data_IF_065626380008
#
_entry.id   IF_065626380008
#
_cell.length_a   1.000
_cell.length_b   1.000
_cell.length_c   1.000
_cell.angle_alpha   90.00
_cell.angle_beta   90.00
_cell.angle_gamma   90.00
#
_symmetry.space_group_name_H-M   'P 1'
#
loop_
_entity.id
_entity.type
_entity.pdbx_description
1 polymer ?
#
# COMPACT_ATOMS: atom_id res chain seq x y z
N UNK A 1 8.63 9.02 21.38
CA UNK A 1 9.30 10.56 20.76
C UNK A 1 10.86 10.00 20.62
N UNK A 2 11.54 9.49 20.70
CA UNK A 2 12.53 8.76 20.46
C UNK A 2 12.73 8.83 18.47
N UNK A 3 12.03 8.08 17.99
CA UNK A 3 11.79 7.58 16.83
C UNK A 3 11.69 8.58 15.87
N UNK A 4 10.41 9.53 16.35
CA UNK A 4 10.12 10.87 15.09
C UNK A 4 11.29 11.74 15.03
N UNK A 5 12.61 12.46 15.93
CA UNK A 5 13.19 13.07 15.39
C UNK A 5 14.01 12.31 14.51
N UNK A 6 14.39 11.08 14.91
CA UNK A 6 15.53 10.24 13.66
C UNK A 6 14.52 10.27 12.01
N UNK A 7 13.42 9.84 12.04
CA UNK A 7 12.63 9.96 10.75
C UNK A 7 12.79 11.15 9.96
N UNK A 8 12.40 12.21 10.98
CA UNK A 8 12.83 13.96 10.06
C UNK A 8 14.04 14.56 9.96
N UNK A 9 15.07 14.11 10.30
CA UNK A 9 16.45 13.89 10.10
C UNK A 9 17.02 12.87 8.90
N UNK A 10 16.49 11.65 8.83
CA UNK A 10 16.32 10.77 8.12
C UNK A 10 15.84 11.45 6.48
N UNK A 11 14.79 12.06 6.50
CA UNK A 11 13.93 12.46 5.92
C UNK A 11 14.55 13.30 5.06
N UNK A 12 15.65 14.65 5.81
CA UNK A 12 15.83 15.42 4.73
C UNK A 12 17.87 15.12 4.39
N UNK A 13 18.27 13.91 5.16
CA UNK A 13 19.54 13.52 4.91
C UNK A 13 19.35 12.38 3.52
N UNK A 14 19.14 11.36 3.81
CA UNK A 14 18.35 10.48 2.99
C UNK A 14 18.38 10.57 1.47
N UNK A 15 17.81 11.70 1.06
CA UNK A 15 17.44 11.86 -0.74
C UNK A 15 18.85 12.99 -1.09
N UNK A 16 19.64 13.60 0.04
CA UNK A 16 20.44 13.95 -0.81
C UNK A 16 21.65 13.20 -0.71
N UNK A 17 21.92 12.42 0.05
CA UNK A 17 22.93 11.38 0.26
C UNK A 17 22.22 10.27 -0.58
N UNK A 18 20.79 9.90 -1.28
CA UNK A 18 20.65 9.42 -2.54
C UNK A 18 21.08 9.83 -4.14
N UNK A 19 20.97 11.34 -4.01
CA UNK A 19 21.26 11.88 -4.97
C UNK A 19 22.92 11.94 -5.37
N UNK A 20 23.70 12.14 -4.16
CA UNK A 20 25.02 11.97 -4.05
C UNK A 20 25.57 10.73 -4.69
N UNK A 21 24.78 9.19 -3.97
CA UNK A 21 25.38 8.06 -4.68
C UNK A 21 24.99 8.00 -5.92
N UNK A 22 24.12 8.49 -6.63
CA UNK A 22 23.29 8.28 -8.10
C UNK A 22 24.17 9.16 -9.01
N UNK A 23 24.76 9.88 -8.72
CA UNK A 23 25.61 10.52 -9.23
C UNK A 23 27.02 9.85 -9.71
N UNK A 24 27.70 8.74 -8.81
CA UNK A 24 28.51 8.05 -9.28
C UNK A 24 28.15 7.05 -9.37
N UNK A 25 27.18 6.48 -10.72
CA UNK A 25 26.95 5.63 -11.43
C UNK A 25 26.64 5.71 -13.05
N UNK A 26 27.19 5.61 -13.77
CA UNK A 26 26.68 5.72 -15.10
C UNK A 26 25.17 5.70 -15.25
N UNK A 27 24.41 6.10 -16.11
CA UNK A 27 23.28 5.56 -16.81
C UNK A 27 22.23 5.99 -15.49
N UNK A 28 22.30 6.75 -14.52
CA UNK A 28 21.15 6.77 -13.91
C UNK A 28 20.42 8.61 -13.71
N UNK A 29 19.24 8.34 -13.55
CA UNK A 29 18.46 9.79 -13.56
C UNK A 29 18.48 9.84 -11.70
N UNK A 30 19.99 10.99 -11.38
CA UNK A 30 20.07 10.86 -10.01
C UNK A 30 19.02 11.85 -9.36
N UNK A 31 18.68 12.95 -9.80
CA UNK A 31 17.37 13.49 -9.90
C UNK A 31 16.19 12.80 -9.65
N UNK A 32 15.53 11.51 -10.25
CA UNK A 32 14.97 10.80 -10.10
C UNK A 32 14.80 9.84 -8.65
N UNK A 33 16.05 9.37 -8.90
CA UNK A 33 15.95 8.73 -7.65
C UNK A 33 16.06 9.64 -6.23
N UNK A 34 16.53 10.73 -6.35
CA UNK A 34 16.60 11.79 -4.97
C UNK A 34 14.61 12.20 -4.83
N UNK A 35 13.76 12.25 -6.00
CA UNK A 35 12.39 12.59 -6.08
C UNK A 35 11.64 11.08 -4.63
N UNK A 36 12.29 9.94 -5.67
CA UNK A 36 11.97 9.02 -5.29
C UNK A 36 11.90 8.68 -3.28
N UNK A 37 13.13 8.85 -3.74
CA UNK A 37 13.16 8.84 -1.90
C UNK A 37 12.90 9.71 -0.84
N UNK A 38 12.97 11.33 -1.62
CA UNK A 38 11.97 12.44 -1.06
C UNK A 38 10.60 11.89 -0.76
N UNK A 39 9.83 11.14 -1.73
CA UNK A 39 8.78 10.64 -1.40
C UNK A 39 8.09 9.38 -0.38
N UNK A 40 9.19 8.94 -0.74
CA UNK A 40 9.00 7.39 0.56
C UNK A 40 8.80 8.05 1.78
N UNK A 41 9.84 8.93 2.39
CA UNK A 41 10.42 10.25 3.59
C UNK A 41 8.99 10.62 4.00
N UNK A 42 8.46 11.42 3.12
CA UNK A 42 7.40 12.33 3.27
C UNK A 42 6.33 11.70 3.94
N UNK A 43 5.98 10.78 3.24
CA UNK A 43 4.90 9.24 3.41
C UNK A 43 4.73 8.64 4.36
N UNK A 44 6.49 8.06 4.64
CA UNK A 44 6.38 7.70 5.81
C UNK A 44 6.49 8.65 7.28
N UNK A 45 6.79 9.90 6.97
CA UNK A 45 6.32 10.81 8.03
C UNK A 45 4.77 11.03 8.37
N UNK A 46 3.84 11.17 7.00
CA UNK A 46 2.83 11.80 7.63
C UNK A 46 1.74 10.04 8.38
N UNK A 47 2.24 8.98 8.18
CA UNK A 47 1.56 7.86 8.58
C UNK A 47 2.09 7.57 10.09
N UNK A 48 3.35 8.06 10.32
CA UNK A 48 3.99 8.67 11.99
C UNK A 48 3.36 9.32 12.76
N UNK A 49 2.78 10.39 12.67
CA UNK A 49 2.37 11.80 13.18
C UNK A 49 0.86 11.88 13.62
N UNK A 50 0.58 10.53 14.25
CA UNK A 50 -0.86 10.96 14.74
C UNK A 50 -0.79 11.86 16.41
N UNK A 51 -0.06 11.23 17.47
CA UNK A 51 -0.15 12.22 18.28
C UNK A 51 -0.45 13.64 18.52
N UNK A 52 -0.50 14.46 17.21
CA UNK A 52 -1.52 15.95 16.84
C UNK A 52 -2.92 15.62 16.88
N UNK A 53 -3.24 14.44 16.49
CA UNK A 53 -5.23 14.35 16.37
C UNK A 53 -5.55 14.07 17.47
N UNK A 54 -5.01 12.76 18.17
CA UNK A 54 -6.03 12.51 18.92
C UNK A 54 -5.27 13.06 20.89
N UNK A 55 -6.66 13.51 21.25
CA UNK A 55 -6.18 13.78 22.82
C UNK A 55 -5.88 12.80 23.56
N UNK A 56 -5.02 12.78 25.06
CA UNK A 56 -4.02 11.87 25.61
C UNK A 56 -5.13 10.91 26.21
N UNK A 57 -6.30 11.42 26.39
CA UNK A 57 -7.55 10.53 27.10
C UNK A 57 -8.57 9.94 25.68
N UNK A 58 -8.47 10.03 24.77
CA UNK A 58 -9.08 9.30 23.65
C UNK A 58 -10.52 9.88 23.21
N UNK A 59 -11.02 10.90 23.57
CA UNK A 59 -11.92 11.24 23.85
C UNK A 59 -12.62 12.38 22.43
N UNK A 60 -11.34 12.40 21.65
CA UNK A 60 -11.59 13.09 20.29
C UNK A 60 -12.26 12.39 19.43
N UNK A 61 -14.02 12.69 19.19
CA UNK A 61 -14.52 12.09 18.19
C UNK A 61 -13.63 11.78 16.91
N UNK A 62 -13.67 10.41 16.28
CA UNK A 62 -13.27 9.79 14.77
C UNK A 62 -13.45 10.70 13.91
N UNK A 63 -14.67 11.35 13.71
CA UNK A 63 -15.39 12.29 12.58
C UNK A 63 -14.12 13.50 12.90
N UNK A 64 -13.75 14.44 13.76
CA UNK A 64 -12.86 15.27 13.82
C UNK A 64 -11.64 15.09 13.52
N UNK A 65 -11.12 13.52 13.98
CA UNK A 65 -9.90 13.08 13.41
C UNK A 65 -9.67 12.91 11.96
N UNK A 66 -10.39 12.44 11.24
CA UNK A 66 -10.63 12.45 9.87
C UNK A 66 -11.25 13.77 9.24
N UNK A 67 -11.88 14.60 9.71
CA UNK A 67 -11.73 16.13 8.86
C UNK A 67 -10.27 16.90 9.25
N UNK A 68 -9.74 16.64 10.41
CA UNK A 68 -8.26 17.35 10.22
C UNK A 68 -7.35 16.45 9.54
N UNK A 69 -7.52 15.41 8.79
CA UNK A 69 -6.71 14.85 8.19
C UNK A 69 -7.19 15.47 6.69
N UNK A 70 -8.15 15.77 6.08
CA UNK A 70 -8.64 16.49 4.95
C UNK A 70 -8.20 17.16 4.94
N UNK A 71 -7.96 18.49 5.85
CA UNK A 71 -7.28 19.78 5.66
C UNK A 71 -6.10 19.91 5.56
N UNK A 72 -4.95 18.51 6.01
CA UNK A 72 -3.76 18.81 5.53
C UNK A 72 -3.56 18.88 3.47
N UNK A 73 -5.09 18.30 2.99
CA UNK A 73 -5.08 18.25 1.23
C UNK A 73 -5.34 17.13 1.07
N UNK A 74 -6.11 16.70 -0.07
CA UNK A 74 -5.86 15.54 -0.48
C UNK A 74 -5.05 14.30 -0.30
N UNK A 75 -3.67 15.20 -0.75
CA UNK A 75 -2.51 13.89 -1.11
C UNK A 75 -2.25 13.58 0.14
N UNK A 76 -1.58 14.76 1.29
CA UNK A 76 -1.61 13.85 2.29
C UNK A 76 -2.38 13.22 3.24
N UNK A 77 -3.63 13.45 3.57
CA UNK A 77 -5.01 12.80 3.99
C UNK A 77 -5.21 11.70 3.68
N UNK A 78 -4.67 10.52 2.56
CA UNK A 78 -4.84 9.28 2.56
C UNK A 78 -4.01 9.06 3.49
N UNK A 79 -2.62 9.37 3.72
CA UNK A 79 -1.83 8.50 4.40
C UNK A 79 -1.48 9.32 6.24
N UNK A 80 -2.84 10.68 6.44
CA UNK A 80 -2.65 10.89 8.06
C UNK A 80 -4.41 9.63 8.13
N UNK A 81 -4.71 9.34 7.70
CA UNK A 81 -6.42 8.94 7.53
C UNK A 81 -5.63 7.46 7.84
N UNK A 82 -4.79 6.65 7.44
CA UNK A 82 -3.94 5.23 7.42
C UNK A 82 -3.58 5.50 8.89
N UNK A 83 -2.91 5.96 8.85
CA UNK A 83 -2.14 6.75 10.51
C UNK A 83 -3.06 6.50 11.87
N UNK A 84 -4.49 7.01 11.22
CA UNK A 84 -5.50 7.09 12.45
C UNK A 84 -5.73 5.44 12.64
N UNK A 85 -6.19 5.27 11.63
CA UNK A 85 -6.29 3.31 11.69
C UNK A 85 -5.32 2.64 12.54
N UNK A 86 -3.94 2.84 12.51
CA UNK A 86 -2.97 1.83 13.20
C UNK A 86 -3.19 2.64 14.49
N UNK A 87 -3.18 3.85 15.08
CA UNK A 87 -3.06 4.32 16.06
C UNK A 87 -4.28 4.00 17.05
N UNK A 88 -5.45 3.73 16.22
CA UNK A 88 -6.54 3.69 17.27
C UNK A 88 -6.84 2.18 17.21
N UNK A 89 -6.32 1.13 16.52
CA UNK A 89 -6.00 -0.03 16.74
C UNK A 89 -4.65 -0.36 18.15
N UNK A 90 -3.61 0.48 17.74
CA UNK A 90 -3.30 0.02 19.09
C UNK A 90 -3.59 0.99 20.22
N UNK A 91 -4.24 1.79 20.25
CA UNK A 91 -5.10 2.23 21.84
C UNK A 91 -5.96 1.75 21.97
N UNK A 92 -6.86 1.10 21.08
CA UNK A 92 -7.66 -0.36 21.70
C UNK A 92 -7.42 -1.58 22.09
N UNK A 93 -6.38 -2.11 21.84
CA UNK A 93 -5.81 -3.32 21.75
C UNK A 93 -4.54 -3.25 22.87
N UNK A 94 -4.28 -2.50 23.48
CA UNK A 94 -3.79 -1.87 25.12
C UNK A 94 -4.58 -2.05 26.14
N UNK A 95 -5.87 -1.68 26.00
CA UNK A 95 -7.04 -1.78 26.77
C UNK A 95 -7.72 -3.26 26.53
N UNK A 96 -7.95 -3.69 25.74
CA UNK A 96 -8.67 -4.95 25.57
C UNK A 96 -8.38 -5.72 24.09
N UNK A 97 -7.69 -7.01 24.63
CA UNK A 97 -7.18 -7.84 23.38
C UNK A 97 -8.05 -8.18 22.52
N UNK A 98 -8.97 -8.32 22.47
CA UNK A 98 -10.10 -9.03 21.81
C UNK A 98 -10.95 -7.63 21.56
N UNK A 99 -10.89 -6.24 21.01
CA UNK A 99 -11.61 -5.54 20.64
C UNK A 99 -12.69 -6.22 19.21
N UNK A 100 -13.33 -5.75 19.29
CA UNK A 100 -14.36 -6.00 17.79
C UNK A 100 -15.12 -4.48 17.63
N UNK A 101 -15.92 -4.27 16.59
CA UNK A 101 -16.78 -3.50 16.01
C UNK A 101 -16.53 -2.12 16.19
N UNK A 102 -15.01 -1.98 16.46
CA UNK A 102 -14.57 -0.38 16.63
C UNK A 102 -14.98 0.46 15.52
N UNK A 103 -14.26 -0.30 13.98
CA UNK A 103 -14.61 0.89 12.54
C UNK A 103 -16.07 0.44 12.19
N UNK A 104 -16.90 -0.83 12.90
CA UNK A 104 -18.07 -1.11 12.17
C UNK A 104 -18.90 -0.07 12.74
N UNK A 105 -19.43 -0.01 14.09
CA UNK A 105 -20.53 0.82 14.85
C UNK A 105 -19.68 2.53 15.01
N UNK A 106 -18.38 2.87 13.71
CA UNK A 106 -17.77 3.89 13.51
C UNK A 106 -18.79 4.87 12.84
N UNK A 107 -19.06 6.10 13.96
CA UNK A 107 -19.69 6.89 12.12
C UNK A 107 -19.05 7.75 11.75
N UNK A 108 -18.89 8.44 10.59
CA UNK A 108 -18.48 9.35 9.69
C UNK A 108 -19.62 10.06 8.69
N UNK A 109 -19.25 11.12 8.58
CA UNK A 109 -20.41 12.27 7.51
C UNK A 109 -19.72 11.43 6.42
N UNK A 110 -21.49 11.66 5.65
CA UNK A 110 -20.88 11.10 4.35
C UNK A 110 -19.83 11.59 3.10
N UNK A 111 -19.66 13.06 3.41
CA UNK A 111 -18.19 13.35 3.47
C UNK A 111 -16.95 12.91 3.09
N UNK A 112 -17.13 12.18 3.64
CA UNK A 112 -15.73 11.21 4.68
C UNK A 112 -15.86 9.89 4.19
N UNK A 113 -17.02 9.32 3.19
CA UNK A 113 -16.96 7.75 3.18
C UNK A 113 -15.75 7.19 2.28
N UNK A 114 -14.78 8.16 1.98
CA UNK A 114 -13.50 7.47 0.75
C UNK A 114 -12.57 7.45 2.11
N UNK A 115 -12.88 7.92 3.63
CA UNK A 115 -11.36 7.54 4.39
C UNK A 115 -11.42 5.93 5.13
N UNK A 116 -13.06 5.29 5.04
CA UNK A 116 -12.79 3.99 5.45
C UNK A 116 -11.86 3.07 5.24
N UNK A 117 -11.26 3.15 3.79
CA UNK A 117 -10.44 2.22 3.14
C UNK A 117 -9.07 2.11 3.85
N UNK A 118 -9.01 3.24 4.04
CA UNK A 118 -7.38 3.98 4.76
C UNK A 118 -7.86 3.95 6.03
N UNK A 119 -9.02 4.21 7.04
CA UNK A 119 -8.83 3.28 8.11
C UNK A 119 -8.32 2.38 8.61
N UNK A 120 -9.27 1.40 7.65
CA UNK A 120 -9.43 -0.32 7.76
C UNK A 120 -7.43 -0.28 7.45
N UNK A 121 -7.18 0.02 6.28
CA UNK A 121 -5.59 -0.52 5.84
C UNK A 121 -4.81 -0.20 7.40
N UNK A 122 -5.05 1.05 7.95
CA UNK A 122 -4.54 1.56 8.77
C UNK A 122 -5.13 0.92 10.39
N UNK A 123 -6.19 0.49 10.69
CA UNK A 123 -6.51 -0.43 11.71
C UNK A 123 -5.80 -2.10 11.33
N UNK A 124 -5.63 -2.61 10.31
CA UNK A 124 -4.87 -4.00 10.05
C UNK A 124 -3.35 -3.64 10.36
N UNK A 125 -2.75 -2.78 9.83
CA UNK A 125 -1.16 -2.25 10.41
C UNK A 125 -1.13 -2.31 11.52
N UNK A 126 -2.25 -1.15 12.73
CA UNK A 126 -1.72 -1.12 14.00
C UNK A 126 -1.91 -3.18 14.70
N UNK A 127 -3.00 -3.57 14.27
CA UNK A 127 -3.07 -5.10 14.59
C UNK A 127 -1.28 -5.74 14.48
N UNK A 128 -1.26 -6.20 12.94
CA UNK A 128 0.02 -7.00 12.80
C UNK A 128 1.30 -6.01 13.55
N UNK A 129 1.46 -4.79 13.43
CA UNK A 129 2.54 -4.48 14.52
C UNK A 129 2.02 -4.94 15.96
N UNK A 130 1.19 -4.64 16.33
CA UNK A 130 1.25 -5.18 18.03
C UNK A 130 1.74 -6.30 18.14
N UNK A 131 1.39 -7.78 17.87
CA UNK A 131 1.55 -8.59 17.66
C UNK A 131 3.04 -8.92 17.05
N UNK A 132 3.56 -8.30 16.13
CA UNK A 132 4.69 -8.80 15.47
C UNK A 132 5.82 -8.15 17.05
N UNK A 133 5.30 -6.86 17.36
CA UNK A 133 6.30 -6.45 18.42
C UNK A 133 6.48 -7.02 20.10
N UNK A 134 5.40 -8.20 20.09
CA UNK A 134 5.52 -9.09 21.37
C UNK A 134 6.12 -10.63 20.98
N UNK A 135 6.50 -10.98 19.65
CA UNK A 135 7.23 -11.79 19.38
C UNK A 135 8.21 -12.44 20.16
N UNK A 136 8.54 -13.28 21.17
CA UNK A 136 9.27 -13.59 21.64
C UNK A 136 10.42 -14.70 21.28
N UNK A 137 10.10 -15.24 20.14
CA UNK A 137 10.61 -16.19 19.09
C UNK A 137 9.65 -16.16 17.64
N UNK A 138 10.61 -16.74 16.50
CA UNK A 138 10.32 -16.95 15.02
C UNK A 138 9.77 -18.28 14.85
N UNK A 139 9.23 -19.13 16.04
CA UNK A 139 8.33 -20.64 16.12
C UNK A 139 7.20 -20.30 15.01
N UNK A 140 7.31 -21.44 14.75
CA UNK A 140 5.97 -21.90 14.19
C UNK A 140 4.43 -21.68 14.84
N UNK A 141 4.64 -21.73 16.23
CA UNK A 141 3.77 -21.72 17.05
C UNK A 141 2.85 -19.70 17.17
N UNK A 142 4.04 -19.16 17.22
CA UNK A 142 4.89 -17.85 17.19
C UNK A 142 4.18 -17.29 15.56
N UNK A 143 4.31 -17.62 14.78
CA UNK A 143 3.67 -17.29 13.82
C UNK A 143 2.30 -17.32 13.59
N UNK A 144 1.47 -18.59 14.04
CA UNK A 144 0.56 -19.32 13.76
C UNK A 144 -0.84 -18.11 14.42
N UNK A 145 0.25 -17.78 15.78
CA UNK A 145 -0.56 -17.04 17.30
C UNK A 145 -0.86 -15.64 16.14
N UNK A 146 0.13 -14.84 15.61
CA UNK A 146 0.03 -13.52 14.71
C UNK A 146 -0.98 -13.78 13.75
N UNK A 147 -0.64 -14.74 12.98
CA UNK A 147 -1.61 -14.89 11.56
C UNK A 147 -3.04 -15.14 12.27
N UNK A 148 -3.32 -16.01 12.80
CA UNK A 148 -4.96 -15.90 13.67
C UNK A 148 -5.27 -14.68 13.79
N UNK A 149 -4.32 -14.40 15.09
CA UNK A 149 -5.05 -13.27 15.81
C UNK A 149 -5.60 -11.78 14.61
N UNK A 150 -4.53 -11.52 14.13
CA UNK A 150 -4.49 -10.59 12.88
C UNK A 150 -5.75 -10.83 11.87
N UNK A 151 -5.87 -11.70 11.24
CA UNK A 151 -6.98 -12.15 10.89
C UNK A 151 -8.45 -12.11 11.44
N UNK A 152 -8.70 -12.78 13.33
CA UNK A 152 -10.11 -12.73 13.58
C UNK A 152 -9.89 -11.38 13.77
N UNK A 153 -9.15 -10.66 14.08
CA UNK A 153 -9.18 -8.87 14.92
C UNK A 153 -9.44 -8.16 13.41
N UNK A 154 -9.04 -8.62 11.96
CA UNK A 154 -9.28 -7.64 10.96
C UNK A 154 -11.04 -8.29 10.63
N UNK A 155 -11.15 -9.30 10.95
CA UNK A 155 -12.61 -9.72 10.28
C UNK A 155 -13.69 -8.76 11.08
N UNK A 156 -13.22 -8.92 12.41
CA UNK A 156 -14.11 -8.28 13.73
C UNK A 156 -14.08 -6.80 13.71
N UNK A 157 -13.34 -6.49 13.06
CA UNK A 157 -13.54 -4.75 13.23
C UNK A 157 -14.06 -4.40 11.55
N UNK A 158 -13.77 -5.36 10.25
CA UNK A 158 -13.53 -4.74 9.16
C UNK A 158 -15.39 -4.92 8.49
N UNK A 159 -15.55 -3.46 8.33
CA UNK A 159 -16.96 -3.27 7.13
C UNK A 159 -17.28 -4.01 6.24
N UNK A 160 -18.10 -4.23 5.52
CA UNK A 160 -18.13 -5.22 4.55
C UNK A 160 -17.22 -4.30 2.88
N UNK A 161 -16.66 -5.49 2.45
CA UNK A 161 -16.01 -4.87 1.48
C UNK A 161 -14.37 -3.69 1.79
N UNK A 162 -14.38 -3.80 2.81
CA UNK A 162 -12.98 -3.15 3.63
C UNK A 162 -11.85 -4.20 4.12
N UNK A 163 -12.09 -5.87 4.50
CA UNK A 163 -11.68 -6.70 4.93
C UNK A 163 -9.82 -7.00 4.37
N UNK A 164 -10.13 -6.91 2.81
CA UNK A 164 -8.75 -7.00 2.40
C UNK A 164 -7.57 -6.04 2.94
N UNK A 165 -8.07 -4.70 2.52
CA UNK A 165 -7.31 -3.30 3.49
C UNK A 165 -6.96 -3.53 4.69
N UNK A 166 -7.52 -4.17 5.28
CA UNK A 166 -7.15 -4.31 6.83
C UNK A 166 -5.78 -5.53 6.28
N UNK A 167 -6.46 -7.00 6.49
CA UNK A 167 -5.28 -7.50 6.45
C UNK A 167 -4.40 -7.52 5.71
N UNK A 168 -3.87 -6.89 4.51
CA UNK A 168 -2.60 -6.90 3.64
C UNK A 168 -1.28 -6.47 4.53
N UNK A 169 -1.96 -5.21 5.25
CA UNK A 169 -1.10 -4.93 6.14
C UNK A 169 -0.27 -5.99 7.39
N UNK A 170 -1.18 -7.02 7.21
CA UNK A 170 -0.61 -8.70 7.51
C UNK A 170 1.12 -8.52 7.23
N UNK A 171 1.39 -8.67 5.88
CA UNK A 171 2.26 -8.81 4.72
C UNK A 171 3.08 -8.08 5.01
N UNK A 172 3.09 -6.63 4.93
CA UNK A 172 3.75 -5.31 5.24
C UNK A 172 4.30 -5.49 6.36
N UNK A 173 3.81 -6.01 7.56
CA UNK A 173 4.59 -5.53 8.84
C UNK A 173 5.83 -6.87 8.62
N UNK A 174 5.08 -7.98 8.49
CA UNK A 174 5.80 -9.26 8.98
C UNK A 174 7.52 -9.05 8.28
N UNK A 175 7.19 -8.60 6.71
CA UNK A 175 8.41 -8.99 5.85
C UNK A 175 8.81 -7.08 6.61
N UNK A 176 8.42 -6.61 7.22
CA UNK A 176 9.31 -5.07 7.42
C UNK A 176 10.75 -5.29 8.53
N UNK A 177 9.63 -6.44 9.64
CA UNK A 177 10.45 -6.59 10.79
C UNK A 177 10.68 -7.80 10.53
N UNK A 178 10.64 -9.17 10.04
CA UNK A 178 10.84 -10.30 9.80
C UNK A 178 11.59 -10.09 8.31
N UNK A 179 12.26 -11.68 7.80
CA UNK A 179 12.81 -12.25 6.86
C UNK A 179 11.70 -13.08 6.05
N UNK A 180 12.50 -13.49 4.71
CA UNK A 180 11.28 -13.85 3.68
C UNK A 180 11.06 -15.70 4.02
N UNK A 181 11.84 -16.08 5.00
CA UNK A 181 11.70 -17.24 5.91
C UNK A 181 10.22 -17.09 6.69
N UNK A 182 10.50 -16.29 7.63
CA UNK A 182 9.34 -16.03 8.55
C UNK A 182 8.21 -15.27 7.67
N UNK A 183 7.76 -14.89 6.52
CA UNK A 183 6.82 -14.80 5.66
C UNK A 183 6.27 -16.21 5.05
N UNK A 184 7.00 -17.42 5.06
CA UNK A 184 6.98 -18.50 4.46
C UNK A 184 5.86 -19.09 5.58
N UNK A 185 6.19 -19.20 6.55
CA UNK A 185 5.48 -19.84 7.89
C UNK A 185 4.16 -18.84 7.90
N UNK A 186 4.38 -17.69 7.83
CA UNK A 186 2.28 -17.19 7.98
C UNK A 186 1.77 -17.77 6.72
N UNK A 187 2.39 -17.80 5.82
CA UNK A 187 2.13 -17.96 4.50
C UNK A 187 1.46 -19.90 4.93
N UNK A 188 2.15 -20.31 5.27
CA UNK A 188 1.68 -22.03 5.70
C UNK A 188 0.65 -21.66 6.50
N UNK A 189 0.63 -21.14 7.69
CA UNK A 189 -0.55 -21.05 8.70
C UNK A 189 -1.50 -19.99 7.71
N UNK A 190 -1.77 -19.46 7.17
CA UNK A 190 -2.76 -18.79 6.20
C UNK A 190 -3.54 -19.73 5.45
N UNK A 191 -2.77 -20.73 4.43
CA UNK A 191 -3.29 -21.96 3.36
C UNK A 191 -4.02 -22.78 4.76
N UNK A 192 -3.73 -22.92 5.77
CA UNK A 192 -4.80 -23.81 6.79
C UNK A 192 -5.97 -23.33 7.52
N UNK A 193 -5.42 -22.13 7.47
CA UNK A 193 -6.59 -21.23 8.76
C UNK A 193 -7.65 -20.25 8.13
N UNK A 194 -7.24 -19.61 7.22
CA UNK A 194 -7.81 -18.59 6.49
C UNK A 194 -7.06 -18.55 4.54
N UNK A 195 -7.35 -19.19 3.64
CA UNK A 195 -6.85 -19.66 2.88
C UNK A 195 -7.19 -18.42 1.61
N UNK A 196 -8.33 -17.23 1.63
CA UNK A 196 -8.65 -16.63 1.27
C UNK A 196 -7.95 -14.88 1.45
N UNK A 197 -7.28 -15.22 2.99
CA UNK A 197 -6.08 -13.54 3.01
C UNK A 197 -4.63 -13.74 2.70
N UNK A 198 -4.16 -15.06 1.77
CA UNK A 198 -3.64 -15.22 1.28
C UNK A 198 -2.69 -14.05 0.29
N UNK A 199 -3.75 -13.87 -0.60
CA UNK A 199 -3.55 -13.25 -1.82
C UNK A 199 -3.31 -11.91 -0.95
N UNK A 200 -4.22 -11.59 -0.29
CA UNK A 200 -3.98 -9.79 0.44
C UNK A 200 -2.40 -9.85 1.64
N UNK A 201 -2.00 -11.03 1.98
CA UNK A 201 -1.33 -11.13 2.77
C UNK A 201 0.15 -10.97 1.69
N UNK A 202 0.34 -11.93 0.90
CA UNK A 202 1.62 -11.99 -0.62
C UNK A 202 1.73 -10.19 -0.66
N UNK A 203 0.51 -9.21 -1.25
CA UNK A 203 0.51 -7.99 -1.74
C UNK A 203 1.12 -7.18 -0.66
N UNK A 204 0.96 -7.63 0.45
CA UNK A 204 1.24 -6.79 1.65
C UNK A 204 2.59 -6.76 1.44
N UNK A 205 3.17 -7.96 1.13
CA UNK A 205 4.91 -8.10 1.24
C UNK A 205 5.61 -7.58 0.13
N UNK A 206 4.73 -7.17 -0.81
CA UNK A 206 5.36 -6.74 -1.85
C UNK A 206 5.12 -5.05 -1.97
N UNK A 207 4.07 -4.81 -1.45
CA UNK A 207 4.32 -2.91 -0.68
C UNK A 207 5.36 -3.24 0.46
N UNK A 208 5.81 -3.80 1.34
CA UNK A 208 7.14 -3.77 1.78
C UNK A 208 8.22 -4.03 0.73
N UNK A 209 8.36 -4.61 -0.08
CA UNK A 209 9.72 -4.55 -0.59
C UNK A 209 10.19 -3.01 -1.43
N UNK A 210 8.93 -2.39 -1.38
CA UNK A 210 9.45 -0.81 -2.05
C UNK A 210 9.72 -0.06 -0.84
N UNK A 211 9.20 -0.14 0.48
CA UNK A 211 9.80 0.54 1.39
C UNK A 211 10.49 0.30 2.41
N UNK A 212 10.77 -1.15 2.28
CA UNK A 212 12.21 -2.24 2.75
C UNK A 212 13.98 -1.09 3.09
N UNK A 213 13.97 -0.52 3.70
CA UNK A 213 15.27 0.56 4.03
C UNK A 213 16.48 -0.16 3.32
N UNK A 214 16.73 -1.47 2.69
CA UNK A 214 17.31 -1.68 1.33
C UNK A 214 16.98 -1.81 0.32
N UNK A 215 15.80 -1.15 0.06
CA UNK A 215 14.89 -0.58 -1.51
C UNK A 215 14.98 1.38 -0.87
N UNK A 216 15.29 1.68 -0.18
CA UNK A 216 14.84 2.86 0.15
C UNK A 216 16.00 4.22 -0.55
N UNK A 217 17.12 3.86 -0.76
CA UNK A 217 18.22 4.38 -1.97
C UNK A 217 18.04 3.81 -2.79
N UNK A 218 16.89 4.15 -4.02
CA UNK A 218 16.84 3.42 -5.38
C UNK A 218 18.60 3.42 -5.65
N UNK A 219 19.12 2.24 -6.54
CA UNK A 219 19.94 1.96 -7.18
C UNK A 219 21.23 1.90 -6.59
N UNK A 220 21.39 0.92 -5.09
CA UNK A 220 22.66 0.64 -4.69
C UNK A 220 23.35 -0.24 -5.42
N UNK A 221 21.89 -1.31 -6.29
CA UNK A 221 22.78 -2.06 -6.67
C UNK A 221 21.87 -2.06 -8.33
N UNK A 222 20.36 -1.88 -8.66
CA UNK A 222 19.76 -1.79 -9.66
C UNK A 222 18.33 -0.80 -9.40
N UNK A 223 17.71 -0.24 -10.76
CA UNK A 223 16.89 0.64 -10.76
C UNK A 223 15.57 -0.80 -9.88
N UNK A 224 15.04 -0.15 -9.40
CA UNK A 224 13.84 -1.05 -8.93
C UNK A 224 13.97 -2.75 -8.15
N UNK A 225 15.14 -2.36 -7.27
CA UNK A 225 15.28 -4.25 -6.59
C UNK A 225 14.23 -4.64 -5.96
N UNK A 226 13.25 -3.92 -6.15
CA UNK A 226 12.18 -4.07 -5.12
C UNK A 226 11.39 -5.06 -6.30
N UNK A 227 11.71 -5.16 -7.59
CA UNK A 227 11.22 -6.18 -8.56
C UNK A 227 11.75 -7.27 -8.37
N UNK A 228 13.41 -7.59 -8.32
CA UNK A 228 14.08 -8.76 -8.34
C UNK A 228 14.07 -9.19 -7.42
N UNK A 229 13.82 -8.62 -5.77
CA UNK A 229 13.16 -9.26 -4.49
C UNK A 229 12.08 -10.01 -5.08
N UNK A 230 10.87 -9.60 -5.33
CA UNK A 230 9.67 -10.44 -5.64
C UNK A 230 9.72 -11.50 -5.65
N UNK A 231 10.54 -11.93 -7.25
CA UNK A 231 10.90 -12.84 -7.84
C UNK A 231 11.87 -14.00 -7.16
N UNK A 232 12.56 -13.66 -6.35
CA UNK A 232 13.34 -14.40 -5.05
C UNK A 232 12.45 -14.64 -4.46
N UNK A 233 11.82 -13.98 -3.46
CA UNK A 233 11.29 -14.18 -2.47
C UNK A 233 9.60 -14.99 -1.95
N UNK A 234 9.34 -14.86 -3.70
CA UNK A 234 7.87 -15.32 -3.49
C UNK A 234 7.92 -16.78 -3.75
N UNK A 235 7.13 -17.73 -3.37
CA UNK A 235 6.97 -18.87 -2.70
C UNK A 235 6.86 -19.46 -4.32
N UNK A 236 6.15 -19.01 -5.36
CA UNK A 236 5.79 -19.59 -6.25
C UNK A 236 5.53 -18.34 -7.87
N UNK A 237 5.38 -18.89 -8.84
CA UNK A 237 4.86 -17.98 -9.68
C UNK A 237 3.62 -17.29 -9.84
N UNK A 238 2.37 -17.33 -9.29
CA UNK A 238 1.60 -16.64 -8.94
C UNK A 238 1.82 -15.86 -8.11
N UNK A 239 2.41 -16.02 -6.62
CA UNK A 239 2.86 -15.15 -5.30
C UNK A 239 3.95 -14.01 -6.05
N UNK A 240 4.60 -14.37 -7.12
CA UNK A 240 5.74 -13.44 -8.00
C UNK A 240 4.38 -12.23 -8.77
N UNK A 241 3.73 -12.59 -8.96
CA UNK A 241 2.23 -11.52 -9.58
C UNK A 241 2.18 -10.56 -8.24
N UNK A 242 1.83 -11.28 -7.28
CA UNK A 242 0.87 -10.80 -6.42
C UNK A 242 1.58 -9.83 -5.54
N UNK A 243 2.98 -10.61 -5.49
CA UNK A 243 4.53 -9.21 -4.59
C UNK A 243 4.58 -8.33 -5.82
N UNK A 244 4.91 -8.66 -7.08
CA UNK A 244 4.73 -7.11 -7.92
C UNK A 244 3.40 -6.53 -7.87
N UNK A 245 2.07 -6.98 -8.03
CA UNK A 245 1.58 -5.45 -7.75
C UNK A 245 1.19 -5.14 -6.21
N UNK A 246 2.08 -6.06 -5.08
CA UNK A 246 2.25 -5.40 -4.44
C UNK A 246 3.60 -4.35 -3.99
N UNK A 247 4.47 -4.21 -5.14
CA UNK A 247 5.77 -3.38 -4.98
C UNK A 247 5.13 -2.29 -6.06
N UNK A 248 4.27 -2.39 -7.47
CA UNK A 248 3.88 -1.26 -8.21
C UNK A 248 2.86 -0.64 -7.61
N UNK A 249 2.08 -1.07 -6.32
CA UNK A 249 0.94 -0.30 -5.71
C UNK A 249 1.53 0.81 -4.82
N UNK A 250 2.37 1.06 -3.66
CA UNK A 250 3.35 2.22 -3.10
C UNK A 250 3.78 3.37 -4.55
N UNK A 251 4.88 2.34 -5.33
CA UNK A 251 5.76 2.87 -6.61
C UNK A 251 4.31 4.25 -7.04
N UNK A 252 3.02 3.91 -7.63
CA UNK A 252 2.60 4.51 -8.34
C UNK A 252 2.03 5.74 -7.06
N UNK A 253 1.52 5.32 -6.03
CA UNK A 253 0.73 6.06 -5.52
C UNK A 253 2.09 7.11 -4.45
N UNK A 254 2.76 6.98 -4.78
CA UNK A 254 3.75 8.24 -3.42
C UNK A 254 4.43 8.83 -4.31
N UNK A 255 4.92 8.27 -5.54
CA UNK A 255 4.91 9.08 -6.85
C UNK A 255 4.14 9.69 -8.04
N UNK A 256 2.63 9.82 -7.66
CA UNK A 256 1.72 10.16 -8.75
C UNK A 256 1.38 11.33 -9.15
N UNK A 257 2.68 12.53 -8.00
CA UNK A 257 3.11 13.86 -8.17
C UNK A 257 4.52 14.06 -9.17
N UNK A 258 4.81 12.96 -9.27
CA UNK A 258 6.59 12.77 -10.21
C UNK A 258 6.13 11.68 -10.99
N UNK A 259 4.97 12.13 -12.18
CA UNK A 259 5.57 10.74 -12.79
C UNK A 259 6.83 10.41 -13.55
N UNK A 260 7.69 11.41 -13.56
CA UNK A 260 9.14 10.85 -14.27
C UNK A 260 10.00 9.61 -13.34
N UNK A 261 9.23 9.56 -12.09
CA UNK A 261 9.26 8.04 -11.33
C UNK A 261 9.36 6.93 -12.07
N UNK A 262 7.76 6.96 -12.49
CA UNK A 262 6.96 5.62 -13.00
C UNK A 262 7.53 5.41 -14.89
N UNK A 263 7.69 6.84 -15.56
CA UNK A 263 8.95 6.60 -16.98
C UNK A 263 9.94 6.33 -15.90
N UNK A 264 10.71 6.24 -15.47
CA UNK A 264 12.23 5.66 -15.11
C UNK A 264 12.12 4.52 -14.89
N UNK A 265 11.25 3.98 -14.33
CA UNK A 265 10.78 2.54 -14.33
C UNK A 265 10.18 1.58 -15.23
N UNK A 266 9.34 2.03 -16.57
CA UNK A 266 9.35 1.49 -17.39
C UNK A 266 9.94 1.57 -18.75
N UNK A 267 11.40 2.71 -18.57
CA UNK A 267 12.48 2.87 -19.22
C UNK A 267 13.82 1.89 -19.11
N UNK A 268 13.63 0.76 -17.93
CA UNK A 268 14.28 0.35 -17.45
C UNK A 268 13.93 -1.03 -17.61
N UNK A 269 12.70 -1.57 -17.73
CA UNK A 269 12.89 -2.85 -17.48
C UNK A 269 11.42 -3.18 -18.71
N UNK A 270 11.41 -2.83 -19.90
CA UNK A 270 10.37 -3.02 -20.94
C UNK A 270 10.05 -4.50 -20.69
N UNK A 271 11.22 -5.46 -20.93
CA UNK A 271 10.98 -6.96 -20.69
C UNK A 271 10.31 -7.40 -20.06
N UNK A 272 10.35 -6.58 -18.96
CA UNK A 272 9.80 -7.49 -17.72
C UNK A 272 8.66 -6.87 -17.72
N UNK A 273 8.04 -5.64 -18.19
CA UNK A 273 6.67 -5.10 -18.18
C UNK A 273 5.66 -5.46 -19.33
N UNK A 274 6.12 -6.29 -20.24
CA UNK A 274 5.27 -6.92 -21.55
C UNK A 274 4.99 -8.28 -21.08
N UNK A 275 5.34 -8.92 -19.83
CA UNK A 275 5.03 -10.30 -19.10
C UNK A 275 4.70 -10.05 -18.39
N UNK A 276 4.45 -9.14 -17.34
CA UNK A 276 4.03 -8.83 -15.48
C UNK A 276 2.98 -8.36 -15.56
N UNK A 277 1.64 -9.19 -15.89
CA UNK A 277 0.24 -9.19 -15.24
C UNK A 277 0.42 -7.94 -13.97
N UNK A 278 0.81 -8.56 -13.33
CA UNK A 278 0.63 -8.31 -11.42
C UNK A 278 0.98 -6.81 -11.64
N UNK A 279 2.18 -6.24 -12.15
CA UNK A 279 2.89 -5.16 -11.95
C UNK A 279 1.67 -3.68 -12.40
N UNK A 280 0.69 -4.23 -13.32
CA UNK A 280 0.31 -3.72 -13.70
C UNK A 280 -1.60 -3.66 -12.56
N UNK A 281 -1.66 -4.79 -12.41
CA UNK A 281 -2.74 -4.65 -11.67
C UNK A 281 -3.08 -3.77 -10.56
N UNK A 282 -1.40 -3.09 -9.79
CA UNK A 282 -1.07 -2.74 -8.61
C UNK A 282 -1.16 -1.33 -9.01
N UNK A 283 -0.48 -1.23 -10.58
CA UNK A 283 -0.74 0.57 -10.57
C UNK A 283 -2.44 0.62 -10.97
N UNK A 284 -2.96 -0.31 -11.43
CA UNK A 284 -4.55 -0.18 -11.91
C UNK A 284 -5.24 0.00 -10.60
N UNK A 285 -4.91 -0.98 -9.31
CA UNK A 285 -5.39 -1.45 -7.59
C UNK A 285 -5.01 0.14 -7.08
N UNK A 286 -3.47 0.57 -6.77
CA UNK A 286 -3.33 1.94 -6.30
C UNK A 286 -4.38 3.19 -7.23
N UNK A 287 -4.89 3.64 -8.34
CA UNK A 287 -5.60 4.64 -9.05
C UNK A 287 -7.28 4.35 -8.50
N UNK A 288 -8.02 2.75 -8.13
CA UNK A 288 -9.14 2.71 -7.53
C UNK A 288 -9.16 3.38 -6.43
N UNK A 289 -8.34 3.04 -5.54
CA UNK A 289 -8.47 3.37 -3.98
C UNK A 289 -7.95 4.77 -4.04
N UNK A 290 -7.11 5.20 -4.82
CA UNK A 290 -7.04 6.98 -4.51
C UNK A 290 -8.08 7.40 -5.50
N UNK A 291 -8.80 7.19 -6.25
CA UNK A 291 -10.12 7.40 -6.39
C UNK A 291 -11.57 7.59 -5.55
N UNK A 292 -11.62 6.12 -4.85
CA UNK A 292 -11.95 6.50 -4.39
C UNK A 292 -12.05 7.22 -2.70
N UNK A 293 -10.72 7.71 -2.12
CA UNK A 293 -10.34 8.58 -1.15
C UNK A 293 -10.55 9.66 -1.71
N UNK A 294 -10.53 10.51 -2.85
CA UNK A 294 -10.24 11.61 -3.23
C UNK A 294 -10.87 12.02 -4.69
N UNK A 295 -12.16 11.45 -4.90
CA UNK A 295 -12.82 11.21 -6.73
C UNK A 295 -12.41 12.56 -7.29
N UNK A 296 -12.27 13.78 -6.54
CA UNK A 296 -12.51 15.34 -7.49
C UNK A 296 -11.51 15.77 -7.69
N UNK A 297 -10.29 14.94 -7.42
CA UNK A 297 -9.23 15.43 -6.59
C UNK A 297 -8.21 14.99 -8.38
N UNK A 298 -7.57 16.59 -9.36
CA UNK A 298 -6.93 16.69 -10.38
C UNK A 298 -5.93 15.31 -10.65
N UNK A 299 -5.19 15.34 -9.36
CA UNK A 299 -4.10 13.74 -9.49
C UNK A 299 -4.37 13.11 -10.00
N UNK A 300 -5.62 12.50 -10.24
CA UNK A 300 -5.23 10.73 -10.63
C UNK A 300 -5.47 11.65 -12.14
N UNK A 301 -6.14 12.19 -12.41
CA UNK A 301 -6.00 12.91 -13.81
C UNK A 301 -4.76 13.32 -14.52
N UNK A 302 -4.18 14.03 -13.41
CA UNK A 302 -2.73 14.31 -14.56
C UNK A 302 -1.94 13.08 -14.38
N UNK A 303 -2.05 12.25 -13.60
CA UNK A 303 -0.79 11.00 -13.82
C UNK A 303 -1.13 10.65 -15.24
N UNK A 304 -2.66 10.44 -14.89
CA UNK A 304 -2.80 9.40 -16.24
C UNK A 304 -2.65 10.46 -17.77
N UNK A 305 -3.24 11.79 -17.62
CA UNK A 305 -3.21 12.55 -19.01
C UNK A 305 -1.43 13.08 -19.16
N UNK A 306 -0.52 12.58 -18.16
CA UNK A 306 0.64 13.13 -18.37
C UNK A 306 1.11 12.25 -19.55
N UNK A 307 2.27 13.21 -20.05
CA UNK A 307 2.79 12.77 -21.52
C UNK A 307 4.31 12.67 -21.35
N UNK A 308 5.35 11.67 -21.55
CA UNK A 308 6.54 11.36 -22.04
C UNK A 308 7.04 12.13 -22.99
N UNK A 309 8.23 11.85 -22.81
CA UNK A 309 9.31 12.92 -24.04
C UNK A 309 8.81 11.90 -25.30
N UNK A 310 8.42 12.74 -26.12
CA UNK A 310 7.37 12.60 -27.65
C UNK A 310 8.52 11.37 -28.41
N UNK A 311 9.71 12.07 -28.43
CA UNK A 311 11.27 11.45 -28.71
C UNK A 311 11.34 9.93 -28.44
N UNK A 312 10.86 9.37 -27.08
CA UNK A 312 11.06 8.41 -26.70
C UNK A 312 9.54 7.76 -27.44
N UNK A 313 9.56 7.13 -28.05
CA UNK A 313 8.39 6.50 -28.85
C UNK A 313 7.76 5.31 -28.00
N UNK A 314 8.75 4.77 -27.80
CA UNK A 314 8.79 3.22 -26.87
C UNK A 314 7.88 3.23 -25.43
N UNK A 315 8.58 4.38 -24.78
CA UNK A 315 7.92 5.23 -23.31
C UNK A 315 6.65 5.71 -24.02
N UNK A 316 6.29 6.41 -24.91
CA UNK A 316 5.22 6.95 -24.90
C UNK A 316 4.25 6.07 -24.89
N UNK A 317 4.55 4.95 -25.86
CA UNK A 317 3.73 3.97 -26.08
C UNK A 317 3.13 3.01 -25.13
N UNK A 318 4.19 2.52 -24.56
CA UNK A 318 4.02 1.80 -23.18
C UNK A 318 2.88 2.54 -21.82
N UNK A 319 3.40 4.04 -21.80
CA UNK A 319 2.64 5.18 -21.07
C UNK A 319 0.70 4.98 -21.93
N UNK A 320 0.87 5.00 -22.69
CA UNK A 320 -0.31 5.62 -23.40
C UNK A 320 -1.47 4.22 -23.34
N UNK A 321 -0.77 3.06 -23.26
CA UNK A 321 -1.48 1.68 -23.44
C UNK A 321 -1.39 1.05 -22.36
N UNK A 322 -0.49 0.64 -21.47
CA UNK A 322 -0.24 0.45 -20.61
C UNK A 322 -0.75 1.47 -18.92
N UNK A 323 -0.80 2.74 -18.85
CA UNK A 323 -0.73 3.37 -17.77
C UNK A 323 -2.46 4.27 -18.50
N UNK A 324 -2.63 4.70 -19.22
CA UNK A 324 -3.66 6.18 -19.51
C UNK A 324 -4.91 5.04 -19.80
N UNK A 325 -4.59 4.12 -20.61
CA UNK A 325 -5.79 3.16 -21.41
C UNK A 325 -6.42 2.25 -19.56
N UNK A 326 -5.51 1.63 -19.43
CA UNK A 326 -5.76 0.80 -17.97
C UNK A 326 -6.65 1.81 -17.39
N UNK A 327 -6.03 2.73 -16.66
CA UNK A 327 -6.26 3.35 -15.48
C UNK A 327 -7.78 4.15 -16.21
N UNK A 328 -8.12 4.78 -17.25
CA UNK A 328 -9.35 5.18 -17.68
C UNK A 328 -10.48 3.78 -17.48
N UNK A 329 -10.09 2.64 -17.86
CA UNK A 329 -11.13 1.52 -17.67
C UNK A 329 -11.58 1.44 -16.28
N UNK A 330 -10.25 1.14 -15.86
CA UNK A 330 -10.51 1.05 -14.41
C UNK A 330 -11.14 2.06 -13.39
N UNK A 331 -11.38 3.84 -13.31
CA UNK A 331 -12.36 4.47 -13.42
C UNK A 331 -13.85 4.38 -13.84
N UNK A 332 -13.75 4.18 -14.78
CA UNK A 332 -15.15 4.36 -15.52
C UNK A 332 -15.87 2.95 -15.17
N UNK A 333 -15.09 1.79 -15.40
CA UNK A 333 -15.85 0.78 -15.26
C UNK A 333 -15.83 -0.54 -14.24
N UNK A 334 -14.47 -0.29 -13.57
CA UNK A 334 -14.23 -1.43 -12.40
C UNK A 334 -14.78 -0.72 -11.25
N UNK A 335 -14.14 0.69 -10.79
CA UNK A 335 -14.34 1.27 -9.79
C UNK A 335 -15.79 1.23 -9.62
N UNK A 336 -17.09 2.01 -10.31
CA UNK A 336 -18.11 2.09 -9.73
C UNK A 336 -18.93 0.67 -9.27
N UNK A 337 -18.65 -0.50 -10.52
CA UNK A 337 -19.18 -1.59 -10.07
C UNK A 337 -18.56 -2.51 -8.45
N UNK A 338 -17.12 -2.17 -8.02
CA UNK A 338 -16.61 -2.95 -6.98
C UNK A 338 -17.20 -1.84 -5.80
N UNK A 339 -17.52 -0.45 -5.85
CA UNK A 339 -18.17 0.28 -4.79
C UNK A 339 -19.98 -0.15 -4.53
N UNK A 340 -20.18 -0.64 -5.38
CA UNK A 340 -22.09 -0.79 -5.61
C UNK A 340 -21.98 -2.10 -4.88
N UNK A 341 -20.81 -3.05 -5.44
CA UNK A 341 -20.57 -4.62 -4.54
C UNK A 341 -20.50 -4.45 -3.13
N UNK A 342 -20.05 -3.61 -2.89
CA UNK A 342 -19.04 -3.51 -1.80
C UNK A 342 -18.37 -4.68 -1.78
N UNK A 343 -17.23 -4.60 -2.76
CA UNK A 343 -15.66 -4.75 -2.93
C UNK A 343 -14.62 -4.67 -3.39
N UNK A 344 -14.52 -3.35 -2.50
CA UNK A 344 -13.25 -2.50 -3.04
C UNK A 344 -12.01 -2.91 -2.52
N UNK A 345 -12.20 -3.52 -1.20
CA UNK A 345 -11.07 -4.78 -0.94
C UNK A 345 -10.34 -5.17 -1.56
N UNK A 346 -11.32 -5.83 -2.94
CA UNK A 346 -10.90 -7.08 -3.73
C UNK A 346 -9.69 -6.40 -4.60
N UNK A 347 -9.39 -4.71 -4.29
CA UNK A 347 -8.49 -4.23 -5.00
C UNK A 347 -6.81 -4.35 -4.09
N UNK A 348 -6.80 -4.58 -3.25
CA UNK A 348 -5.63 -5.03 -2.39
C UNK A 348 -5.30 -6.78 -2.14
N UNK A 349 -6.02 -8.09 -3.63
CA UNK A 349 -5.28 -8.70 -3.90
C UNK A 349 -5.01 -8.73 -5.26
N UNK A 350 -4.05 -9.82 -6.04
CA UNK A 350 -3.43 -9.72 -7.64
C UNK A 350 -5.03 -10.81 -7.76
N UNK A 351 -5.68 -10.35 -9.14
CA UNK A 351 -6.47 -10.63 -10.01
C UNK A 351 -7.12 -10.41 -11.03
N UNK A 352 -7.87 -10.45 -12.15
CA UNK A 352 -8.46 -9.75 -13.11
C UNK A 352 -9.52 -8.47 -12.48
N UNK A 353 -9.35 -7.50 -12.65
CA UNK A 353 -10.33 -6.41 -11.88
C UNK A 353 -11.25 -6.29 -12.94
N UNK A 354 -11.03 -6.48 -14.05
CA UNK A 354 -11.98 -6.22 -15.40
C UNK A 354 -12.81 -7.87 -15.31
N UNK A 355 -12.46 -8.95 -15.23
CA UNK A 355 -13.20 -10.09 -15.08
C UNK A 355 -13.73 -9.85 -13.77
N UNK A 356 -13.62 -9.60 -12.68
CA UNK A 356 -14.32 -9.72 -11.23
C UNK A 356 -15.13 -8.53 -11.64
N UNK A 357 -15.24 -7.33 -12.38
CA UNK A 357 -16.47 -5.85 -12.17
C UNK A 357 -17.60 -6.98 -13.04
N UNK A 358 -17.09 -7.99 -14.29
CA UNK A 358 -18.02 -8.61 -15.44
C UNK A 358 -19.00 -9.45 -14.60
N UNK A 359 -17.98 -10.00 -13.70
CA UNK A 359 -18.70 -11.73 -12.99
C UNK A 359 -19.95 -10.52 -12.09
N UNK A 360 -19.47 -9.57 -10.91
CA UNK A 360 -20.51 -9.27 -10.16
C UNK A 360 -21.79 -8.66 -10.80
N UNK A 361 -21.57 -7.55 -12.10
CA UNK A 361 -22.65 -7.59 -12.63
C UNK A 361 -23.35 -8.35 -13.26
N UNK A 362 -23.12 -9.68 -13.34
CA UNK A 362 -23.53 -10.10 -13.75
C UNK A 362 -24.48 -11.22 -12.69
N UNK A 363 -24.48 -11.23 -11.80
CA UNK A 363 -24.84 -11.90 -10.85
C UNK A 363 -24.35 -13.34 -10.65
N UNK A 364 -22.84 -13.61 -10.90
CA UNK A 364 -22.63 -14.98 -10.95
C UNK A 364 -21.29 -14.67 -9.92
N UNK A 365 -21.71 -15.32 -8.61
CA UNK A 365 -20.75 -15.42 -7.50
C UNK A 365 -19.99 -16.53 -7.76
#
# INVERSE_FOLDING_TARGET
MRNRTVLKLFGLIAPILTYLFALLWPGRKARVAAIECRNKCQIMALVQNLASYIDPEGKTPLQTIVAQCYDLGDFPALWAVEGVGKDLAEWHLARNENPARVLIDAELDEKYDGAWLMLHAGWGLGVAKFYMDRLKDDSEASAAHVARRTVDLCRANSRQGYYGAAIESLGLVTRFMKNAAFCKKIHKELMAYDPDSVGFYWRGVGRCLYFHPLNFIPGILRPCRAIGLAEKEAPGEEWKETLLAGVAWPLTIVNMTHPEVMEYVLENHDDYFSGSPGFFNGVVSTVVMRYDTTPNFPLVKQFMQHQPDPKNRTLAGLWNSKIKGSLETAIQSIYPVLKKHHRLDEVFRYQSLPALAARLESGRE
#
